data_IF_903033635400
#
_entry.id   IF_903033635400
#
_cell.length_a   1.000
_cell.length_b   1.000
_cell.length_c   1.000
_cell.angle_alpha   90.00
_cell.angle_beta   90.00
_cell.angle_gamma   90.00
#
_symmetry.space_group_name_H-M   'P 1'
#
loop_
_entity.id
_entity.type
_entity.pdbx_description
1 polymer ?
#
# COMPACT_ATOMS: atom_id res chain seq x y z
N UNK A 1 -20.02 57.12 1.09
CA UNK A 1 -19.51 56.92 0.41
C UNK A 1 -19.90 55.17 0.14
N UNK A 2 -19.40 55.00 -1.33
CA UNK A 2 -20.18 53.25 -1.29
C UNK A 2 -18.28 52.89 -1.45
N UNK A 3 -18.80 51.37 -1.44
CA UNK A 3 -17.92 50.14 -0.88
C UNK A 3 -16.74 50.44 -1.61
N UNK A 4 -16.85 51.26 -2.99
CA UNK A 4 -15.57 50.84 -3.51
C UNK A 4 -14.94 52.47 -4.19
N UNK A 5 -15.73 53.52 -3.64
CA UNK A 5 -14.49 54.50 -3.02
C UNK A 5 -13.84 54.61 -1.54
N UNK A 6 -14.73 53.86 -1.01
CA UNK A 6 -13.41 53.43 0.56
C UNK A 6 -12.70 52.48 0.46
N UNK A 7 -12.00 51.91 -0.60
CA UNK A 7 -10.73 51.12 -1.06
C UNK A 7 -10.03 52.07 -1.82
N UNK A 8 -8.29 51.68 -1.28
CA UNK A 8 -7.02 52.05 -1.30
C UNK A 8 -6.40 51.41 -3.05
N UNK A 9 -7.25 51.18 -3.72
CA UNK A 9 -7.16 50.70 -5.16
C UNK A 9 -6.54 51.15 -6.06
N UNK A 10 -5.81 52.48 -5.90
CA UNK A 10 -5.33 53.21 -7.21
C UNK A 10 -4.37 54.60 -6.21
N UNK A 11 -3.28 54.99 -7.31
CA UNK A 11 -2.42 55.98 -6.90
C UNK A 11 -3.16 56.89 -6.46
N UNK A 12 -3.79 57.43 -6.67
CA UNK A 12 -4.52 58.83 -7.03
C UNK A 12 -5.41 58.79 -5.34
N UNK A 13 -6.19 57.42 -5.08
CA UNK A 13 -7.02 57.29 -3.72
C UNK A 13 -6.29 57.58 -2.66
N UNK A 14 -4.74 56.74 -2.88
CA UNK A 14 -3.77 56.55 -2.04
C UNK A 14 -2.68 57.78 -1.60
N UNK A 15 -2.70 59.10 -2.52
CA UNK A 15 -2.10 60.30 -2.73
C UNK A 15 -3.14 61.04 -1.87
N UNK A 16 -4.53 61.09 -2.50
CA UNK A 16 -5.72 61.78 -1.49
C UNK A 16 -5.79 61.68 -0.17
N UNK A 17 -5.33 60.42 0.51
CA UNK A 17 -5.67 60.00 1.93
C UNK A 17 -4.25 60.16 2.23
N UNK A 18 -2.93 60.49 1.60
CA UNK A 18 -1.60 60.63 2.23
C UNK A 18 -2.42 62.43 2.02
N UNK A 19 -2.15 63.13 1.19
CA UNK A 19 -2.47 64.63 1.29
C UNK A 19 -3.12 65.03 2.68
N UNK A 20 -4.24 64.56 2.73
CA UNK A 20 -5.16 64.67 3.89
C UNK A 20 -4.62 64.72 5.43
N UNK A 21 -3.66 62.98 5.46
CA UNK A 21 -2.91 62.61 6.84
C UNK A 21 -1.72 64.01 7.30
N UNK A 22 -1.40 64.27 6.21
CA UNK A 22 -0.47 65.53 6.12
C UNK A 22 -0.71 66.78 6.43
N UNK A 23 -1.98 67.16 6.16
CA UNK A 23 -2.58 68.62 6.08
C UNK A 23 -2.51 68.52 7.70
N UNK A 24 -3.14 67.32 8.27
CA UNK A 24 -3.24 66.87 10.20
C UNK A 24 -2.22 67.19 10.54
N UNK A 25 -0.99 67.30 10.00
CA UNK A 25 0.27 67.42 10.85
C UNK A 25 1.15 65.88 10.65
N UNK A 26 0.56 64.71 10.09
CA UNK A 26 1.24 63.80 10.49
C UNK A 26 2.74 63.66 9.38
N UNK A 27 3.57 62.87 9.58
CA UNK A 27 4.56 63.20 9.17
C UNK A 27 4.82 61.75 8.34
N UNK A 28 5.18 61.55 7.01
CA UNK A 28 5.30 60.27 6.23
C UNK A 28 4.61 59.31 6.26
N UNK A 29 2.94 59.70 5.86
CA UNK A 29 1.79 58.41 5.89
C UNK A 29 2.24 57.18 4.98
N UNK A 30 2.49 56.30 5.26
CA UNK A 30 2.79 54.64 4.55
C UNK A 30 1.49 53.74 4.90
N UNK A 31 1.57 52.71 4.03
CA UNK A 31 0.58 51.89 4.18
C UNK A 31 1.42 50.97 4.65
N UNK A 32 1.39 50.11 5.56
CA UNK A 32 1.80 49.19 6.21
C UNK A 32 0.68 48.10 6.24
N UNK A 33 0.92 46.53 5.78
CA UNK A 33 0.19 45.61 5.71
C UNK A 33 0.80 44.75 6.40
N UNK A 34 0.09 43.58 7.06
CA UNK A 34 0.47 42.69 7.79
C UNK A 34 -0.59 41.24 7.71
N UNK A 35 -0.20 39.88 7.55
CA UNK A 35 -1.21 38.51 8.03
C UNK A 35 -0.88 38.16 9.16
N UNK A 36 -2.26 38.19 9.83
CA UNK A 36 -1.35 37.33 11.05
C UNK A 36 -2.47 35.96 10.96
N UNK A 37 -2.11 35.05 11.62
CA UNK A 37 -2.20 33.73 11.64
C UNK A 37 -2.73 33.41 12.82
N UNK A 38 -4.21 32.95 12.78
CA UNK A 38 -4.69 32.57 14.23
C UNK A 38 -4.70 30.89 14.78
N UNK A 39 -4.72 30.45 15.72
CA UNK A 39 -4.94 29.30 15.50
C UNK A 39 -6.41 28.59 16.03
N UNK A 40 -7.33 27.67 15.46
CA UNK A 40 -8.24 27.80 15.95
C UNK A 40 -8.49 26.11 16.22
N UNK A 41 -8.34 26.29 17.51
CA UNK A 41 -7.80 24.79 18.15
C UNK A 41 -9.00 24.25 18.38
N UNK A 42 -10.56 24.15 17.96
CA UNK A 42 -11.99 23.80 18.45
C UNK A 42 -13.04 23.58 17.88
N UNK A 43 -12.67 24.04 16.24
CA UNK A 43 -13.36 24.07 14.91
C UNK A 43 -13.47 23.16 13.93
N UNK A 44 -13.92 21.82 14.23
CA UNK A 44 -13.51 20.80 12.97
C UNK A 44 -14.73 21.18 12.10
N UNK A 45 -14.06 22.12 10.95
CA UNK A 45 -14.88 22.73 10.40
C UNK A 45 -16.24 21.84 9.90
N UNK A 46 -17.27 22.20 10.48
CA UNK A 46 -18.36 21.21 9.98
C UNK A 46 -18.61 20.47 8.55
N UNK A 47 -18.93 19.53 8.17
CA UNK A 47 -18.37 19.07 6.55
C UNK A 47 -18.88 20.02 5.63
N UNK A 48 -19.91 20.99 5.39
CA UNK A 48 -20.40 22.10 4.59
C UNK A 48 -18.62 22.44 4.35
N UNK A 49 -18.01 23.26 5.42
CA UNK A 49 -17.06 24.10 4.99
C UNK A 49 -15.67 22.85 4.83
N UNK A 50 -15.50 21.84 4.98
CA UNK A 50 -14.45 20.46 4.65
C UNK A 50 -14.51 20.79 3.10
N UNK A 51 -13.27 20.83 2.85
CA UNK A 51 -12.70 20.60 1.34
C UNK A 51 -13.50 18.91 1.08
N UNK A 52 -14.63 18.50 0.17
CA UNK A 52 -15.24 17.06 -0.14
C UNK A 52 -14.71 16.99 -1.47
N UNK A 53 -14.22 17.80 -1.78
CA UNK A 53 -13.62 17.57 -3.48
C UNK A 53 -11.80 17.36 -3.09
N UNK A 54 -11.58 15.25 -3.45
CA UNK A 54 -10.36 15.19 -3.40
C UNK A 54 -9.48 15.59 -4.24
N UNK A 55 -9.64 15.90 -5.30
CA UNK A 55 -8.84 16.08 -6.32
C UNK A 55 -8.07 17.87 -6.10
N UNK A 56 -8.42 18.58 -5.21
CA UNK A 56 -8.10 19.94 -4.66
C UNK A 56 -6.51 19.54 -3.76
N UNK A 57 -6.57 18.39 -3.41
CA UNK A 57 -5.07 17.88 -2.81
C UNK A 57 -4.70 16.95 -3.15
N UNK A 58 -4.77 15.99 -4.47
CA UNK A 58 -4.30 14.67 -4.63
C UNK A 58 -4.34 15.22 -6.50
N UNK A 59 -4.31 16.19 -6.97
CA UNK A 59 -4.13 16.35 -8.43
C UNK A 59 -2.07 17.39 -8.29
N UNK A 60 -2.62 17.28 -9.72
CA UNK A 60 -0.25 17.40 -9.69
C UNK A 60 0.03 18.72 -9.81
N UNK A 61 -1.01 19.48 -9.11
CA UNK A 61 -0.77 20.87 -8.59
C UNK A 61 -0.46 21.40 -7.27
N UNK A 62 0.51 22.36 -7.23
CA UNK A 62 -0.30 22.66 -5.94
C UNK A 62 -1.11 22.95 -5.02
N UNK A 63 -1.20 22.46 -3.53
CA UNK A 63 -2.04 23.03 -3.02
C UNK A 63 -2.79 24.09 -3.27
N UNK A 64 -4.22 23.98 -3.76
CA UNK A 64 -5.21 25.24 -3.87
C UNK A 64 -4.49 26.57 -3.33
N UNK A 65 -4.35 27.44 -3.96
CA UNK A 65 -4.51 28.93 -3.62
C UNK A 65 -5.51 29.26 -2.68
N UNK A 66 -5.38 29.74 -1.16
CA UNK A 66 -6.21 30.66 -0.40
C UNK A 66 -6.33 31.93 -0.86
N UNK A 67 -7.42 32.42 -1.16
CA UNK A 67 -7.12 34.05 -1.38
C UNK A 67 -7.54 34.57 0.17
N UNK A 68 -6.42 35.56 0.38
CA UNK A 68 -6.24 36.14 1.42
C UNK A 68 -7.52 37.24 1.67
N UNK A 69 -7.34 38.18 0.67
CA UNK A 69 -7.62 39.54 0.34
C UNK A 69 -8.41 39.21 -1.39
N UNK A 70 -9.39 40.42 -1.69
CA UNK A 70 -9.57 40.55 -2.55
C UNK A 70 -8.84 41.79 -3.34
N UNK A 71 -8.13 42.38 -2.48
CA UNK A 71 -7.47 43.83 -3.25
C UNK A 71 -6.10 43.83 -2.51
N UNK A 72 -5.34 44.71 -2.53
CA UNK A 72 -3.96 44.94 -1.94
C UNK A 72 -4.78 46.54 -1.52
N UNK A 73 -4.50 47.14 -0.10
CA UNK A 73 -4.18 48.50 -0.23
C UNK A 73 -2.74 49.23 -0.94
N UNK A 74 -2.86 50.34 -2.04
CA UNK A 74 -1.75 50.71 -2.59
C UNK A 74 -1.05 49.65 -2.78
N UNK A 75 -1.42 48.52 -3.27
CA UNK A 75 -0.72 47.33 -4.14
C UNK A 75 0.21 46.92 -2.86
N UNK A 76 0.73 47.24 -1.37
CA UNK A 76 1.61 46.79 -0.63
C UNK A 76 0.99 44.89 0.03
N UNK A 77 2.36 44.37 -0.52
CA UNK A 77 2.26 43.16 -0.49
C UNK A 77 2.51 42.94 1.56
N UNK A 78 1.70 42.14 2.30
CA UNK A 78 1.85 42.31 3.40
C UNK A 78 3.13 41.08 3.53
N UNK A 79 3.48 40.90 5.35
CA UNK A 79 4.04 40.42 5.86
C UNK A 79 3.74 39.34 6.58
N UNK A 80 3.72 37.70 6.63
CA UNK A 80 3.75 37.54 7.41
C UNK A 80 3.91 37.31 9.23
N UNK A 81 3.01 37.99 10.19
CA UNK A 81 3.59 38.32 11.25
C UNK A 81 3.82 36.80 11.94
N UNK A 82 5.66 36.90 12.06
CA UNK A 82 5.92 35.65 13.11
C UNK A 82 5.28 35.89 14.56
N UNK A 83 5.83 35.10 15.11
CA UNK A 83 5.31 34.60 16.59
C UNK A 83 4.39 34.36 16.87
N UNK A 84 3.04 34.31 16.15
CA UNK A 84 2.18 33.28 16.19
C UNK A 84 2.54 31.84 16.37
N UNK A 85 1.84 30.79 17.46
CA UNK A 85 3.02 29.04 17.69
C UNK A 85 2.14 28.37 16.15
N UNK A 86 2.00 29.57 15.14
CA UNK A 86 1.75 28.57 13.57
C UNK A 86 2.89 28.83 12.66
N UNK A 87 3.36 27.32 12.23
CA UNK A 87 4.60 27.82 11.26
C UNK A 87 3.87 28.71 10.05
N UNK A 88 4.53 29.26 9.54
CA UNK A 88 4.23 29.92 7.86
C UNK A 88 4.45 28.63 7.29
N UNK A 89 3.78 27.96 6.78
CA UNK A 89 3.57 27.08 5.34
C UNK A 89 3.62 26.82 4.57
N UNK A 90 3.82 28.22 3.77
CA UNK A 90 3.49 28.47 2.58
C UNK A 90 3.76 29.94 2.23
N UNK A 91 3.21 30.63 0.86
CA UNK A 91 4.16 31.92 0.34
C UNK A 91 3.19 32.20 0.23
N UNK A 92 2.86 33.66 0.23
CA UNK A 92 1.88 34.88 -0.15
C UNK A 92 2.46 35.38 -1.59
N UNK A 93 1.61 35.60 -2.21
CA UNK A 93 1.76 35.54 -4.03
C UNK A 93 0.61 36.48 -4.15
N UNK A 94 0.84 37.96 -4.41
CA UNK A 94 0.26 38.90 -5.24
C UNK A 94 -0.96 38.12 -6.48
N UNK A 95 -1.61 38.57 -6.85
CA UNK A 95 -2.46 38.05 -8.22
C UNK A 95 -2.72 39.48 -8.90
N UNK A 96 -2.39 38.82 -10.65
CA UNK A 96 -2.34 39.89 -11.19
C UNK A 96 -3.24 41.06 -11.64
N UNK A 97 -4.35 40.13 -10.71
CA UNK A 97 -5.75 41.12 -10.84
C UNK A 97 -5.87 41.95 -8.93
N UNK A 98 -4.72 42.21 -8.63
CA UNK A 98 -4.67 42.58 -7.41
C UNK A 98 -4.88 42.15 -6.32
N UNK A 99 -5.69 41.37 -6.56
CA UNK A 99 -5.76 40.01 -4.96
C UNK A 99 -4.63 39.55 -5.01
N UNK A 100 -5.08 39.13 -3.16
CA UNK A 100 -3.94 38.15 -2.41
C UNK A 100 -3.82 36.85 -2.02
N UNK A 101 -2.96 36.45 -2.59
CA UNK A 101 -2.99 34.37 -2.61
C UNK A 101 -1.95 34.30 -1.46
N UNK A 102 -2.74 32.96 -0.72
CA UNK A 102 -1.88 32.10 0.10
C UNK A 102 -1.49 30.59 -0.50
N UNK A 103 -0.10 30.78 -0.84
CA UNK A 103 -0.29 29.13 -1.29
C UNK A 103 0.88 28.38 -0.54
N UNK A 104 -0.32 26.92 -0.01
CA UNK A 104 0.27 26.53 1.12
C UNK A 104 1.32 25.68 0.01
N UNK A 105 2.27 25.36 1.18
CA UNK A 105 3.24 24.68 0.70
C UNK A 105 3.51 23.79 1.81
N UNK A 106 2.72 22.19 1.70
CA UNK A 106 2.50 21.14 3.15
C UNK A 106 3.71 20.12 3.18
N UNK A 107 4.89 20.30 2.31
CA UNK A 107 6.03 19.77 2.68
C UNK A 107 7.00 20.37 3.74
N UNK A 108 6.70 21.86 3.60
CA UNK A 108 7.51 22.48 4.60
C UNK A 108 6.99 22.39 6.30
N UNK A 109 5.17 22.30 6.31
CA UNK A 109 4.32 21.88 7.09
C UNK A 109 4.45 20.04 7.89
N UNK A 110 5.45 19.26 7.23
CA UNK A 110 5.85 18.45 7.21
C UNK A 110 4.42 17.31 6.98
N UNK A 111 3.38 17.81 6.27
CA UNK A 111 2.26 17.26 6.50
C UNK A 111 2.70 16.23 4.84
N UNK A 112 1.98 14.67 5.30
CA UNK A 112 2.22 13.96 4.50
C UNK A 112 0.57 13.32 3.30
N UNK A 113 0.33 14.03 2.33
CA UNK A 113 -0.85 13.55 1.63
C UNK A 113 -0.21 11.98 0.70
N UNK A 114 -1.80 11.77 0.87
CA UNK A 114 -1.34 10.04 0.16
C UNK A 114 -1.88 10.47 -1.52
N UNK A 115 -1.03 9.60 -2.60
CA UNK A 115 -1.07 9.56 -4.09
C UNK A 115 0.04 11.13 -4.66
N UNK A 116 -0.22 12.11 -3.57
CA UNK A 116 0.80 13.28 -4.29
C UNK A 116 2.26 12.87 -3.16
N UNK A 117 2.25 12.65 -1.76
CA UNK A 117 3.49 12.70 -1.65
C UNK A 117 4.05 10.91 -1.40
N UNK A 118 4.95 10.83 -1.98
CA UNK A 118 5.30 9.32 -2.10
C UNK A 118 7.33 9.29 -1.65
N UNK A 119 7.66 8.39 -1.40
CA UNK A 119 8.88 7.77 -1.06
C UNK A 119 9.67 7.23 -2.05
N UNK A 120 10.25 8.13 -3.25
CA UNK A 120 10.52 7.43 -4.42
C UNK A 120 11.71 6.14 -4.27
N UNK A 121 12.69 6.06 -3.20
CA UNK A 121 13.37 4.59 -3.08
C UNK A 121 12.70 3.54 -3.23
N UNK A 122 11.37 3.52 -1.78
CA UNK A 122 10.67 2.78 -1.64
C UNK A 122 9.82 1.84 -2.83
N UNK A 123 9.92 3.08 -4.27
CA UNK A 123 8.94 2.84 -5.34
C UNK A 123 10.27 1.96 -6.32
N UNK A 124 11.11 2.24 -6.63
CA UNK A 124 11.98 1.86 -7.25
C UNK A 124 12.65 0.28 -6.64
N UNK A 125 12.22 0.44 -5.00
CA UNK A 125 13.00 -1.21 -4.50
C UNK A 125 11.85 -2.05 -4.74
N UNK A 126 11.12 -1.60 -4.87
CA UNK A 126 9.68 -2.42 -4.95
C UNK A 126 9.38 -2.82 -6.26
N UNK A 127 9.67 -1.73 -7.27
CA UNK A 127 9.77 -2.20 -9.01
C UNK A 127 10.76 -3.39 -9.20
N UNK A 128 12.03 -2.82 -8.36
CA UNK A 128 12.90 -3.74 -8.60
C UNK A 128 12.85 -5.06 -7.98
N UNK A 129 12.19 -5.20 -6.82
CA UNK A 129 11.85 -6.59 -6.68
C UNK A 129 10.84 -7.50 -7.13
N UNK A 130 9.88 -6.55 -7.29
CA UNK A 130 8.57 -7.78 -8.83
C UNK A 130 9.12 -7.62 -9.61
N UNK A 131 10.05 -6.76 -10.64
CA UNK A 131 10.20 -7.01 -11.68
C UNK A 131 11.98 -8.61 -11.65
N UNK A 132 11.93 -7.98 -10.16
CA UNK A 132 13.38 -9.67 -10.07
C UNK A 132 12.67 -10.62 -10.08
N UNK A 133 11.78 -10.79 -9.24
CA UNK A 133 10.93 -12.27 -9.34
C UNK A 133 10.19 -12.27 -10.38
N UNK A 134 9.36 -11.60 -11.04
CA UNK A 134 8.98 -11.94 -12.68
C UNK A 134 9.79 -12.28 -13.39
N UNK A 135 11.32 -11.39 -13.74
CA UNK A 135 12.48 -12.33 -14.70
C UNK A 135 12.76 -13.40 -13.92
N UNK A 136 13.07 -13.88 -13.05
CA UNK A 136 13.68 -14.83 -12.00
C UNK A 136 12.39 -15.99 -12.70
N UNK A 137 11.14 -15.65 -12.50
CA UNK A 137 10.29 -17.10 -12.96
C UNK A 137 9.73 -17.06 -14.06
N UNK A 138 9.69 -16.14 -15.33
CA UNK A 138 10.11 -16.05 -16.86
C UNK A 138 11.12 -16.83 -17.28
N UNK A 139 12.57 -17.02 -17.03
CA UNK A 139 13.77 -17.69 -16.83
C UNK A 139 13.67 -18.80 -16.34
N UNK A 140 13.03 -19.39 -15.37
CA UNK A 140 12.77 -20.74 -14.58
C UNK A 140 11.60 -21.39 -15.15
N UNK A 141 10.54 -20.64 -15.85
CA UNK A 141 9.64 -21.21 -16.53
C UNK A 141 10.12 -21.50 -17.87
N UNK A 142 10.80 -20.57 -18.49
CA UNK A 142 11.03 -20.52 -19.91
C UNK A 142 11.88 -21.78 -20.26
N UNK A 143 13.01 -21.99 -19.23
CA UNK A 143 14.33 -23.14 -18.88
C UNK A 143 13.15 -24.27 -18.50
N UNK A 144 12.50 -24.48 -17.80
CA UNK A 144 11.21 -25.33 -17.67
C UNK A 144 10.87 -26.02 -19.13
N UNK A 145 10.00 -25.72 -19.71
CA UNK A 145 9.67 -25.42 -20.98
C UNK A 145 10.06 -26.04 -22.35
N UNK A 146 11.65 -25.82 -22.21
CA UNK A 146 12.65 -25.52 -22.93
C UNK A 146 13.39 -27.40 -22.72
N UNK A 147 13.40 -27.41 -21.64
CA UNK A 147 13.82 -28.72 -21.14
C UNK A 147 12.79 -29.86 -21.44
N UNK A 148 11.66 -29.31 -20.84
CA UNK A 148 10.69 -30.30 -21.42
C UNK A 148 10.07 -30.79 -22.87
N UNK A 149 10.76 -29.77 -23.90
CA UNK A 149 10.05 -30.47 -25.01
C UNK A 149 11.52 -31.30 -25.10
N UNK A 150 12.87 -31.09 -24.57
CA UNK A 150 13.53 -31.78 -25.38
C UNK A 150 14.01 -33.07 -24.82
N UNK A 151 13.34 -33.75 -23.81
CA UNK A 151 13.11 -35.20 -23.35
C UNK A 151 11.82 -35.32 -22.96
N UNK A 152 11.34 -36.49 -23.25
CA UNK A 152 10.24 -37.26 -22.55
C UNK A 152 9.97 -37.65 -21.34
N UNK A 153 8.75 -36.81 -20.43
CA UNK A 153 8.66 -37.13 -19.30
C UNK A 153 8.68 -38.39 -18.77
N UNK A 154 8.86 -38.68 -17.69
CA UNK A 154 8.62 -40.04 -16.75
C UNK A 154 7.50 -39.15 -16.52
N UNK A 155 6.40 -39.94 -16.21
CA UNK A 155 5.05 -39.97 -15.80
C UNK A 155 5.07 -40.82 -14.65
N UNK A 156 5.13 -40.22 -13.24
CA UNK A 156 5.17 -41.16 -12.18
C UNK A 156 3.78 -41.32 -11.44
N UNK A 157 3.67 -42.86 -11.41
CA UNK A 157 2.68 -43.18 -10.67
C UNK A 157 1.97 -42.31 -9.61
N UNK A 158 0.70 -42.07 -9.70
CA UNK A 158 -0.12 -40.48 -8.71
C UNK A 158 -1.52 -41.65 -8.67
N UNK A 159 -1.73 -40.70 -7.09
CA UNK A 159 -2.80 -41.43 -5.95
C UNK A 159 -3.64 -40.20 -5.97
N UNK A 160 -4.95 -40.27 -6.13
CA UNK A 160 -5.94 -39.03 -5.76
C UNK A 160 -6.13 -39.33 -4.87
N UNK A 161 -5.74 -38.10 -3.99
CA UNK A 161 -6.10 -37.99 -2.72
C UNK A 161 -7.07 -36.15 -2.27
N UNK A 162 -8.10 -36.69 -1.45
CA UNK A 162 -8.77 -35.11 -0.86
C UNK A 162 -7.97 -34.37 -0.09
N UNK A 163 -7.29 -33.50 -0.52
CA UNK A 163 -6.58 -32.56 0.02
C UNK A 163 -6.79 -32.02 0.90
N UNK A 164 -7.91 -30.81 0.27
CA UNK A 164 -8.34 -29.57 0.46
C UNK A 164 -9.83 -29.66 1.06
N UNK A 165 -10.46 -29.23 2.19
CA UNK A 165 -11.51 -29.13 2.33
C UNK A 165 -12.25 -27.72 1.61
N UNK A 166 -13.78 -28.23 1.65
CA UNK A 166 -14.13 -26.72 1.36
C UNK A 166 -14.55 -25.39 2.14
N UNK A 167 -14.48 -25.38 2.87
CA UNK A 167 -13.90 -24.59 3.51
C UNK A 167 -12.52 -23.64 3.40
N UNK A 168 -11.62 -24.84 3.49
CA UNK A 168 -10.17 -24.39 3.13
C UNK A 168 -10.11 -24.14 1.59
N UNK A 169 -10.79 -24.42 0.50
CA UNK A 169 -11.29 -23.41 -0.53
C UNK A 169 -11.82 -22.26 -0.48
N UNK A 170 -12.50 -21.95 -0.21
CA UNK A 170 -13.71 -20.95 0.16
C UNK A 170 -12.77 -19.45 0.36
N UNK A 171 -12.36 -19.95 1.93
CA UNK A 171 -11.07 -19.11 2.67
C UNK A 171 -9.72 -18.58 1.36
N UNK A 172 -9.28 -19.43 0.92
CA UNK A 172 -8.10 -19.10 0.44
C UNK A 172 -8.41 -18.32 -1.02
N UNK A 173 -9.91 -19.24 -2.21
CA UNK A 173 -10.02 -18.18 -2.63
C UNK A 173 -10.94 -16.52 -2.67
N UNK A 174 -11.45 -16.27 -1.72
CA UNK A 174 -12.05 -15.18 -1.06
C UNK A 174 -10.50 -14.18 -0.18
N UNK A 175 -9.23 -14.71 -0.10
CA UNK A 175 -8.34 -14.47 0.91
C UNK A 175 -7.87 -13.39 -0.78
N UNK A 176 -7.61 -14.28 -1.65
CA UNK A 176 -6.65 -14.46 -2.59
C UNK A 176 -7.29 -13.22 -3.69
N UNK A 177 -8.36 -13.44 -4.33
CA UNK A 177 -9.46 -12.19 -4.74
C UNK A 177 -9.21 -10.64 -3.80
N UNK A 178 -9.81 -10.81 -2.84
CA UNK A 178 -9.53 -9.78 -1.83
C UNK A 178 -7.87 -9.17 -1.74
N UNK A 179 -7.10 -9.80 -1.79
CA UNK A 179 -5.54 -9.00 -1.99
C UNK A 179 -5.29 -8.22 -3.38
N UNK A 180 -5.80 -9.52 -3.88
CA UNK A 180 -5.85 -8.82 -5.90
C UNK A 180 -5.79 -7.47 -5.60
N UNK A 181 -7.06 -7.29 -5.23
CA UNK A 181 -8.39 -6.32 -5.68
C UNK A 181 -7.55 -4.78 -4.86
N UNK A 182 -7.06 -5.39 -3.80
CA UNK A 182 -6.46 -4.44 -2.62
C UNK A 182 -4.79 -3.71 -3.29
N UNK A 183 -4.22 -4.88 -3.89
CA UNK A 183 -3.12 -4.58 -4.65
C UNK A 183 -3.52 -3.33 -5.96
N UNK A 184 -4.21 -3.84 -6.39
CA UNK A 184 -4.96 -2.86 -7.43
C UNK A 184 -5.77 -1.19 -6.88
N UNK A 185 -6.41 -1.08 -6.18
CA UNK A 185 -6.80 -0.06 -5.37
C UNK A 185 -5.73 0.53 -4.56
N UNK A 186 -5.07 0.00 -3.89
CA UNK A 186 -3.75 0.46 -3.07
C UNK A 186 -2.89 1.32 -4.52
N UNK A 187 -2.43 0.66 -6.00
CA UNK A 187 -1.79 0.99 -6.82
C UNK A 187 -2.20 2.11 -6.90
N UNK A 188 -4.10 2.61 -7.44
CA UNK A 188 -4.51 3.80 -7.90
C UNK A 188 -4.26 4.59 -6.77
N UNK A 189 -4.43 4.57 -5.46
CA UNK A 189 -4.24 5.16 -4.16
C UNK A 189 -2.96 5.69 -4.58
N UNK A 190 -1.83 4.93 -4.65
CA UNK A 190 -0.75 5.35 -4.28
C UNK A 190 -0.32 6.58 -5.57
N UNK A 191 -0.36 5.93 -7.07
CA UNK A 191 -0.46 6.44 -8.40
C UNK A 191 -1.71 6.68 -8.95
N UNK A 192 -2.81 8.26 -8.24
CA UNK A 192 -3.78 8.85 -8.53
C UNK A 192 -3.26 9.69 -10.13
N UNK A 193 -2.06 9.78 -10.15
CA UNK A 193 -1.40 10.55 -11.45
C UNK A 193 -1.61 9.71 -12.76
N UNK A 194 -1.12 8.32 -12.60
CA UNK A 194 -1.14 7.94 -13.66
C UNK A 194 -2.65 7.15 -13.84
N UNK A 195 -3.60 6.85 -12.63
CA UNK A 195 -4.77 6.27 -12.53
C UNK A 195 -5.79 7.01 -12.87
N UNK A 196 -5.89 8.21 -13.12
CA UNK A 196 -6.63 9.44 -12.55
C UNK A 196 -8.13 9.25 -13.33
N UNK A 197 -8.51 8.09 -14.31
CA UNK A 197 -9.48 8.08 -14.71
C UNK A 197 -10.74 7.26 -13.80
N UNK A 198 -9.79 6.90 -12.60
CA UNK A 198 -10.47 6.36 -11.07
C UNK A 198 -11.06 7.66 -10.04
N UNK A 199 -12.37 7.67 -9.35
CA UNK A 199 -12.54 8.46 -8.58
C UNK A 199 -12.14 8.06 -7.71
N UNK A 200 -10.81 8.89 -7.03
CA UNK A 200 -10.22 8.91 -6.04
C UNK A 200 -10.71 8.27 -4.95
N UNK A 201 -11.94 9.24 -4.17
CA UNK A 201 -12.87 8.72 -2.79
C UNK A 201 -13.66 7.44 -2.97
N UNK A 202 -14.05 7.33 -4.33
CA UNK A 202 -14.39 5.48 -4.14
C UNK A 202 -13.50 4.42 -4.51
N UNK A 203 -12.26 4.55 -4.96
CA UNK A 203 -11.02 3.30 -5.05
C UNK A 203 -11.27 3.75 -3.07
N UNK A 204 -10.71 4.88 -2.68
CA UNK A 204 -10.29 4.81 -1.12
C UNK A 204 -11.26 3.65 -0.35
N UNK A 205 -12.59 4.25 -0.39
CA UNK A 205 -13.65 3.29 0.65
C UNK A 205 -13.87 1.85 -0.30
N UNK A 206 -13.77 1.44 -1.54
CA UNK A 206 -13.43 0.35 -1.90
C UNK A 206 -12.32 -0.47 -1.02
N UNK A 207 -11.20 -0.02 -1.15
CA UNK A 207 -10.13 -0.54 -0.66
C UNK A 207 -10.53 -0.57 0.76
N UNK A 208 -11.14 0.41 1.27
CA UNK A 208 -11.12 0.02 3.11
C UNK A 208 -11.99 -0.80 3.24
N UNK A 209 -13.23 -0.88 2.55
CA UNK A 209 -14.32 -2.10 2.15
C UNK A 209 -13.44 -3.78 2.30
N UNK A 210 -12.78 -3.97 1.33
CA UNK A 210 -11.90 -4.98 0.93
C UNK A 210 -10.81 -5.47 2.05
N UNK A 211 -10.05 -3.96 3.01
CA UNK A 211 -9.26 -4.71 3.92
C UNK A 211 -10.45 -5.00 5.24
N UNK A 212 -10.93 -4.45 4.95
CA UNK A 212 -12.45 -5.07 6.33
C UNK A 212 -12.74 -6.40 6.13
N UNK A 213 -13.02 -6.78 4.81
CA UNK A 213 -13.38 -8.22 4.17
C UNK A 213 -12.33 -8.82 4.41
N UNK A 214 -10.75 -8.87 4.16
CA UNK A 214 -10.37 -9.51 4.11
C UNK A 214 -9.38 -9.76 5.77
N UNK A 215 -9.71 -8.60 6.51
CA UNK A 215 -9.73 -8.63 8.06
C UNK A 215 -10.40 -9.40 9.05
N UNK A 216 -11.40 -9.20 8.40
CA UNK A 216 -12.54 -10.47 9.05
C UNK A 216 -12.47 -11.68 8.64
N UNK A 217 -12.00 -12.05 7.16
CA UNK A 217 -11.24 -13.19 6.89
C UNK A 217 -10.26 -14.12 7.54
N UNK A 218 -9.38 -13.26 7.52
CA UNK A 218 -8.18 -13.49 8.46
C UNK A 218 -8.30 -13.96 10.33
N UNK A 219 -9.48 -13.10 10.47
CA UNK A 219 -9.87 -13.36 12.42
C UNK A 219 -10.25 -14.85 12.28
N UNK A 220 -11.18 -14.92 11.29
CA UNK A 220 -12.17 -16.52 11.03
C UNK A 220 -11.07 -17.64 11.18
N UNK A 221 -10.12 -17.14 9.83
CA UNK A 221 -9.67 -18.66 9.77
C UNK A 221 -8.62 -18.93 11.07
N UNK A 222 -7.63 -17.54 11.62
CA UNK A 222 -7.19 -17.78 12.78
C UNK A 222 -7.77 -18.65 13.88
N UNK A 223 -9.27 -17.97 13.94
CA UNK A 223 -10.43 -19.15 15.09
C UNK A 223 -10.42 -20.12 14.79
N UNK A 224 -10.58 -20.69 13.36
CA UNK A 224 -10.75 -22.07 12.79
C UNK A 224 -9.42 -22.98 13.19
N UNK A 225 -8.61 -22.00 13.01
CA UNK A 225 -6.99 -22.75 12.83
C UNK A 225 -6.88 -22.93 14.10
N UNK A 226 -7.12 -22.19 15.28
CA UNK A 226 -6.66 -22.67 17.03
C UNK A 226 -7.69 -23.13 16.73
N UNK A 227 -9.37 -23.52 16.86
CA UNK A 227 -10.28 -24.42 17.55
C UNK A 227 -10.33 -25.63 17.09
N UNK A 228 -9.60 -25.70 15.82
CA UNK A 228 -9.78 -27.32 14.93
C UNK A 228 -8.15 -27.98 15.30
N UNK A 229 -7.29 -27.08 15.66
CA UNK A 229 -5.51 -27.40 16.08
C UNK A 229 -5.00 -27.74 15.14
N UNK A 230 -5.65 -27.39 13.80
CA UNK A 230 -4.81 -27.14 12.33
C UNK A 230 -3.52 -26.35 12.22
N UNK A 231 -3.38 -25.51 13.30
CA UNK A 231 -2.62 -24.76 13.52
C UNK A 231 -0.86 -25.27 13.61
N UNK A 232 -0.95 -26.41 13.79
CA UNK A 232 0.34 -27.27 13.98
C UNK A 232 0.75 -27.57 12.78
N UNK A 233 0.31 -27.21 11.86
CA UNK A 233 0.84 -27.40 9.88
C UNK A 233 1.94 -26.69 9.56
N UNK A 234 1.71 -25.22 10.61
CA UNK A 234 2.12 -23.90 10.38
C UNK A 234 3.56 -23.60 11.11
N UNK A 235 3.61 -24.82 12.09
CA UNK A 235 5.10 -24.67 13.18
C UNK A 235 5.91 -26.04 13.02
N UNK A 236 7.41 -25.46 12.07
CA UNK A 236 8.29 -25.94 11.69
C UNK A 236 9.14 -27.10 12.66
N UNK A 237 8.85 -28.41 12.74
CA UNK A 237 9.41 -28.89 13.49
C UNK A 237 10.76 -28.49 13.36
N UNK A 238 11.65 -28.31 14.48
CA UNK A 238 13.18 -28.21 14.67
C UNK A 238 13.68 -29.16 14.01
N UNK A 239 14.02 -30.46 14.32
CA UNK A 239 14.59 -31.14 14.15
C UNK A 239 14.29 -31.84 12.12
N UNK A 240 15.79 -31.23 11.80
CA UNK A 240 16.00 -31.86 10.56
C UNK A 240 15.02 -31.07 9.45
N UNK A 241 14.83 -30.03 9.49
CA UNK A 241 14.07 -29.12 8.88
C UNK A 241 15.17 -28.03 7.80
N UNK A 242 16.29 -28.07 8.55
CA UNK A 242 17.36 -27.24 7.88
C UNK A 242 17.59 -27.82 6.28
N UNK A 243 17.83 -29.48 6.94
CA UNK A 243 18.66 -30.28 5.55
C UNK A 243 17.20 -30.95 4.88
N UNK A 244 15.94 -30.85 4.82
CA UNK A 244 15.01 -30.62 4.02
C UNK A 244 14.44 -29.28 3.53
N UNK A 245 15.01 -28.14 3.81
CA UNK A 245 14.86 -26.92 3.13
C UNK A 245 16.00 -26.90 2.19
N UNK A 246 17.55 -27.64 2.28
CA UNK A 246 18.31 -27.22 1.97
C UNK A 246 17.60 -28.08 0.26
N UNK A 247 17.58 -29.67 0.41
CA UNK A 247 16.87 -30.65 -0.14
C UNK A 247 16.27 -29.80 -1.28
N UNK A 248 15.54 -29.09 -0.48
CA UNK A 248 13.78 -28.30 -1.52
C UNK A 248 14.23 -27.43 -2.49
N UNK A 249 15.40 -26.68 -1.73
CA UNK A 249 16.38 -25.35 -2.49
C UNK A 249 16.58 -26.22 -3.58
N UNK A 250 17.65 -26.99 -3.52
CA UNK A 250 18.46 -27.84 -4.51
C UNK A 250 17.53 -28.66 -5.32
N UNK A 251 16.27 -29.04 -5.01
CA UNK A 251 15.25 -29.69 -6.15
C UNK A 251 14.90 -28.11 -7.02
N UNK A 252 14.40 -27.19 -6.35
CA UNK A 252 13.93 -26.00 -7.51
C UNK A 252 14.75 -25.16 -8.32
N UNK A 253 16.33 -25.02 -8.18
CA UNK A 253 17.37 -25.09 -8.48
C UNK A 253 17.74 -26.00 -9.47
N UNK A 254 17.89 -27.29 -9.89
CA UNK A 254 18.55 -27.99 -10.68
C UNK A 254 17.42 -29.32 -10.66
N UNK A 255 17.22 -30.16 -9.75
CA UNK A 255 16.55 -31.24 -10.06
C UNK A 255 15.27 -31.35 -10.53
N UNK A 256 14.83 -30.22 -10.43
CA UNK A 256 13.39 -30.18 -11.57
C UNK A 256 13.56 -29.84 -12.89
N UNK A 257 14.73 -29.40 -13.20
CA UNK A 257 15.38 -29.57 -14.78
C UNK A 257 15.78 -30.85 -15.28
N UNK A 258 16.26 -31.68 -14.26
CA UNK A 258 16.24 -33.00 -14.62
C UNK A 258 14.95 -34.03 -15.09
N UNK A 259 13.81 -33.43 -14.85
CA UNK A 259 12.96 -34.33 -14.32
C UNK A 259 13.06 -35.20 -12.93
N UNK A 260 13.75 -34.99 -12.05
CA UNK A 260 13.60 -35.97 -11.01
C UNK A 260 12.34 -35.66 -10.08
N UNK A 261 12.05 -36.86 -9.83
CA UNK A 261 10.76 -36.63 -8.78
C UNK A 261 10.96 -35.74 -7.09
N UNK A 262 9.78 -35.11 -6.87
CA UNK A 262 9.95 -34.32 -6.39
C UNK A 262 10.43 -34.93 -4.55
N UNK A 263 11.22 -34.26 -3.80
CA UNK A 263 12.26 -35.08 -2.80
C UNK A 263 11.10 -34.77 -1.43
N UNK A 264 9.57 -35.01 -1.78
CA UNK A 264 9.07 -34.63 -0.67
C UNK A 264 7.43 -34.77 -0.53
N UNK A 265 6.85 -35.74 -0.24
CA UNK A 265 5.69 -36.06 -0.59
C UNK A 265 4.75 -35.03 0.02
N UNK A 266 3.79 -34.96 -0.49
CA UNK A 266 2.70 -33.66 0.34
C UNK A 266 1.89 -35.21 0.57
N UNK A 267 1.16 -35.06 1.96
CA UNK A 267 0.19 -36.19 2.85
C UNK A 267 -1.33 -34.67 3.33
N UNK A 268 -1.97 -35.14 3.65
CA UNK A 268 -2.84 -34.97 4.33
C UNK A 268 -2.71 -34.17 5.76
N UNK A 269 -1.49 -34.63 6.20
CA UNK A 269 -0.86 -33.93 7.57
C UNK A 269 0.38 -33.03 7.94
N UNK A 270 0.81 -33.04 6.18
CA UNK A 270 1.98 -32.08 5.82
C UNK A 270 1.41 -31.78 4.50
N UNK A 271 1.15 -30.73 4.46
CA UNK A 271 0.54 -30.26 3.14
C UNK A 271 1.86 -29.48 2.61
N UNK A 272 2.62 -28.92 3.62
CA UNK A 272 3.23 -27.97 3.03
C UNK A 272 5.06 -28.32 3.07
N UNK A 273 5.82 -27.58 2.21
CA UNK A 273 7.33 -28.06 2.08
C UNK A 273 7.84 -27.03 3.30
N UNK A 274 9.24 -27.60 3.64
CA UNK A 274 9.87 -26.49 4.45
C UNK A 274 9.91 -25.04 4.02
N UNK A 275 10.21 -24.81 2.96
CA UNK A 275 10.24 -23.53 1.89
C UNK A 275 9.23 -22.30 2.24
N UNK A 276 7.84 -23.63 1.61
CA UNK A 276 6.30 -22.80 1.96
C UNK A 276 6.46 -23.09 3.58
N UNK A 277 6.61 -23.57 4.32
CA UNK A 277 6.44 -22.85 5.99
C UNK A 277 7.04 -21.90 6.49
N UNK A 278 8.73 -21.77 6.05
CA UNK A 278 9.03 -20.25 5.85
C UNK A 278 8.34 -19.26 5.21
N UNK A 279 7.87 -19.35 3.83
CA UNK A 279 7.09 -18.23 3.36
C UNK A 279 6.23 -17.79 3.76
N UNK A 280 5.29 -18.72 4.43
CA UNK A 280 3.58 -18.99 5.47
C UNK A 280 3.84 -18.53 6.65
N UNK A 281 5.29 -18.33 7.64
CA UNK A 281 5.39 -17.91 8.41
C UNK A 281 5.82 -16.49 8.56
N UNK A 282 6.71 -16.32 7.12
CA UNK A 282 6.49 -14.99 6.92
C UNK A 282 5.42 -14.26 6.54
N UNK A 283 4.75 -14.20 5.80
CA UNK A 283 3.47 -13.99 5.18
C UNK A 283 2.31 -13.42 6.56
N UNK A 284 1.93 -15.01 6.90
CA UNK A 284 0.79 -14.62 8.04
C UNK A 284 1.54 -13.98 9.93
N UNK A 285 3.12 -13.75 9.94
CA UNK A 285 3.31 -13.17 11.10
C UNK A 285 4.25 -12.32 11.14
N UNK A 286 4.47 -12.07 9.81
CA UNK A 286 5.53 -10.83 9.55
C UNK A 286 4.42 -9.77 8.38
N UNK A 287 4.50 -9.91 7.40
CA UNK A 287 4.26 -9.15 6.22
C UNK A 287 2.20 -9.00 6.64
N UNK A 288 1.47 -10.10 6.61
CA UNK A 288 0.24 -9.66 6.93
C UNK A 288 -0.47 -8.56 8.13
N UNK A 289 0.04 -9.05 9.25
CA UNK A 289 0.16 -8.01 10.24
C UNK A 289 0.76 -6.75 9.94
N UNK A 290 1.80 -6.87 9.54
CA UNK A 290 2.45 -5.50 9.28
C UNK A 290 1.40 -4.55 8.32
N UNK A 291 1.26 -5.34 7.45
CA UNK A 291 0.01 -4.42 6.02
C UNK A 291 -1.37 -4.04 7.04
N UNK A 292 -2.14 -4.74 8.03
CA UNK A 292 -2.90 -4.69 8.78
C UNK A 292 -2.86 -3.58 9.59
N UNK A 293 -1.56 -3.61 10.47
CA UNK A 293 -1.18 -2.51 11.41
C UNK A 293 -0.69 -1.14 10.68
N UNK A 294 -0.42 -1.15 10.26
CA UNK A 294 0.02 0.38 9.20
C UNK A 294 -1.00 0.50 8.18
N UNK A 295 -2.15 -0.42 7.68
CA UNK A 295 -3.23 0.31 6.76
C UNK A 295 -4.69 0.54 8.35
N UNK A 296 -4.58 -0.07 9.05
CA UNK A 296 -5.38 0.44 10.46
C UNK A 296 -5.00 2.26 11.30
N UNK A 297 -3.72 1.89 11.65
CA UNK A 297 -3.03 3.44 11.73
C UNK A 297 -3.79 3.92 10.54
N UNK A 298 -2.55 4.30 9.35
CA UNK A 298 -3.27 4.90 8.50
C UNK A 298 -4.89 5.14 8.14
N UNK A 299 -6.11 4.56 8.56
CA UNK A 299 -7.39 4.57 8.44
C UNK A 299 -7.58 5.58 9.65
N UNK A 300 -7.21 5.36 10.66
CA UNK A 300 -7.43 5.88 12.07
C UNK A 300 -6.89 7.26 12.88
N UNK A 301 -5.78 7.44 11.71
CA UNK A 301 -4.51 8.66 11.89
C UNK A 301 -5.61 10.04 12.12
N UNK A 302 -6.89 10.59 11.75
CA UNK A 302 -7.64 11.26 12.06
C UNK A 302 -8.15 11.11 13.43
N UNK A 303 -8.52 9.85 14.03
CA UNK A 303 -9.17 9.87 15.17
C UNK A 303 -8.32 9.45 16.61
N UNK A 304 -7.14 9.25 16.08
CA UNK A 304 -6.27 8.38 16.87
C UNK A 304 -4.42 9.10 16.69
N UNK A 305 -4.44 10.54 15.77
CA UNK A 305 -3.59 11.23 16.19
C UNK A 305 -2.10 10.57 16.51
N UNK A 306 -2.30 10.64 17.91
CA UNK A 306 -1.04 10.24 19.05
C UNK A 306 -0.44 9.48 18.59
N UNK A 307 -1.29 7.52 18.28
CA UNK A 307 -1.17 6.60 18.31
C UNK A 307 -0.18 6.42 17.07
N UNK A 308 -0.54 7.27 16.13
CA UNK A 308 0.15 7.18 14.59
C UNK A 308 1.16 7.83 14.67
N UNK A 309 1.34 8.85 14.94
CA UNK A 309 2.84 9.87 15.86
C UNK A 309 3.94 9.19 16.82
N UNK A 310 3.49 8.19 17.69
CA UNK A 310 3.98 6.97 18.32
C UNK A 310 4.71 6.52 16.91
N UNK A 311 3.96 5.81 15.73
CA UNK A 311 4.49 4.93 14.88
C UNK A 311 5.36 5.91 14.13
N UNK A 312 5.54 6.90 13.69
CA UNK A 312 6.30 7.85 12.77
C UNK A 312 5.11 8.42 12.17
N UNK A 313 4.15 8.86 12.06
CA UNK A 313 2.70 8.91 11.51
C UNK A 313 3.18 8.52 9.93
N UNK A 314 2.05 9.55 9.08
CA UNK A 314 1.98 8.96 7.52
C UNK A 314 3.14 9.02 6.85
N UNK A 315 4.18 9.78 6.87
CA UNK A 315 5.73 9.59 6.70
C UNK A 315 6.10 8.42 6.64
N UNK A 316 5.85 7.86 7.63
CA UNK A 316 6.60 6.74 8.27
C UNK A 316 5.67 4.99 7.61
N UNK A 317 4.68 5.50 8.16
CA UNK A 317 3.36 4.40 7.93
C UNK A 317 3.30 4.25 6.29
N UNK A 318 3.04 5.51 5.50
CA UNK A 318 2.28 4.70 4.18
C UNK A 318 3.84 4.23 3.20
N UNK A 319 5.22 4.64 3.22
CA UNK A 319 6.52 4.35 2.48
C UNK A 319 6.13 2.91 3.15
N UNK A 320 5.74 2.31 4.27
CA UNK A 320 6.19 0.60 4.87
C UNK A 320 4.84 -0.12 4.09
N UNK A 321 3.72 1.10 4.33
CA UNK A 321 2.06 -0.03 3.63
C UNK A 321 2.89 -0.38 2.48
N UNK A 322 3.17 0.62 1.96
CA UNK A 322 3.54 0.51 0.23
C UNK A 322 4.75 -0.34 -0.34
N UNK A 323 5.80 -0.73 0.54
CA UNK A 323 6.47 -1.56 0.68
C UNK A 323 5.93 -2.95 0.96
N UNK A 324 5.26 -3.52 1.84
CA UNK A 324 5.05 -4.45 2.10
C UNK A 324 3.85 -4.52 1.04
N UNK A 325 3.25 -3.97 0.44
CA UNK A 325 2.12 -4.25 -0.86
C UNK A 325 3.21 -4.68 -1.76
N UNK A 326 4.66 -4.34 -1.97
CA UNK A 326 5.25 -4.65 -3.56
C UNK A 326 5.58 -5.78 -2.92
N UNK A 327 6.21 -6.04 -1.88
CA UNK A 327 6.41 -7.83 -1.13
C UNK A 327 4.94 -8.59 -1.31
N UNK A 328 4.12 -8.33 -1.26
CA UNK A 328 2.42 -8.96 -1.63
C UNK A 328 2.64 -9.66 -3.23
N UNK A 329 2.74 -8.40 -3.63
CA UNK A 329 3.05 -8.36 -5.25
C UNK A 329 3.65 -9.33 -6.30
N UNK A 330 4.85 -9.01 -5.25
CA UNK A 330 5.56 -9.96 -5.72
C UNK A 330 5.35 -11.55 -5.06
N UNK A 331 5.14 -11.83 -4.05
CA UNK A 331 5.01 -13.14 -3.38
C UNK A 331 3.76 -13.95 -4.42
N UNK A 332 2.68 -13.21 -4.24
CA UNK A 332 1.67 -13.88 -5.39
C UNK A 332 2.12 -14.14 -6.72
N UNK A 333 2.98 -13.54 -7.63
CA UNK A 333 3.79 -13.96 -8.86
C UNK A 333 4.52 -15.31 -8.76
N UNK A 334 5.50 -15.30 -7.42
CA UNK A 334 6.31 -16.29 -7.11
C UNK A 334 5.26 -17.59 -6.64
N UNK A 335 4.22 -17.15 -6.28
CA UNK A 335 3.32 -18.26 -5.67
C UNK A 335 2.22 -18.89 -6.41
N UNK A 336 1.58 -18.19 -7.67
CA UNK A 336 1.03 -18.74 -8.68
C UNK A 336 1.75 -19.33 -9.69
N UNK A 337 3.54 -18.90 -10.10
CA UNK A 337 4.36 -19.49 -11.22
C UNK A 337 4.72 -21.61 -9.84
N UNK A 338 4.88 -21.59 -8.54
CA UNK A 338 5.30 -22.26 -8.04
C UNK A 338 4.19 -23.39 -7.92
N UNK A 339 2.69 -22.88 -8.33
CA UNK A 339 1.63 -23.77 -8.54
C UNK A 339 1.51 -24.47 -9.88
N UNK A 340 2.93 -24.25 -10.76
CA UNK A 340 2.84 -24.73 -11.92
C UNK A 340 3.85 -25.59 -12.05
N UNK A 341 4.90 -26.00 -10.85
CA UNK A 341 5.63 -27.26 -10.73
C UNK A 341 5.50 -28.04 -10.64
N UNK A 342 4.31 -28.67 -10.27
CA UNK A 342 3.68 -30.18 -10.26
C UNK A 342 3.65 -30.99 -11.21
N UNK A 343 2.96 -31.93 -10.92
CA UNK A 343 2.99 -33.29 -12.52
C UNK A 343 2.77 -32.26 -13.90
N UNK A 344 1.51 -31.58 -13.37
CA UNK A 344 0.79 -30.86 -14.51
C UNK A 344 0.96 -29.55 -14.09
N UNK A 345 0.83 -28.70 -15.00
CA UNK A 345 1.41 -26.97 -15.23
C UNK A 345 -0.38 -26.78 -14.31
N UNK A 346 -1.30 -27.39 -14.26
CA UNK A 346 -2.61 -27.14 -13.34
C UNK A 346 -2.99 -28.23 -12.30
N UNK A 347 -2.22 -28.76 -11.94
CA UNK A 347 -2.70 -30.15 -11.28
C UNK A 347 -2.80 -29.67 -9.44
N UNK A 348 -1.91 -28.53 -8.94
CA UNK A 348 -1.85 -27.83 -7.95
C UNK A 348 -2.91 -26.81 -8.06
N UNK A 349 -3.45 -26.52 -9.03
CA UNK A 349 -4.21 -25.38 -9.38
C UNK A 349 -5.66 -25.91 -9.39
N UNK A 350 -5.76 -27.34 -10.07
CA UNK A 350 -7.25 -27.87 -9.75
C UNK A 350 -7.23 -28.75 -8.50
N UNK A 351 -6.78 -28.68 -7.54
CA UNK A 351 -6.80 -29.20 -6.12
C UNK A 351 -7.31 -28.22 -6.00
N UNK A 352 -6.43 -26.89 -5.76
CA UNK A 352 -7.39 -25.63 -5.13
C UNK A 352 -8.75 -25.55 -5.40
N UNK A 353 -8.93 -25.58 -6.51
CA UNK A 353 -10.89 -25.77 -7.01
C UNK A 353 -11.38 -26.69 -6.36
N UNK A 354 -11.07 -27.79 -6.97
CA UNK A 354 -12.08 -29.04 -7.12
C UNK A 354 -11.69 -30.10 -5.09
N UNK A 355 -10.44 -29.91 -4.32
CA UNK A 355 -10.06 -30.30 -3.23
C UNK A 355 -9.22 -31.57 -3.42
N UNK A 356 -9.13 -31.91 -5.13
CA UNK A 356 -8.59 -33.46 -5.11
C UNK A 356 -7.08 -32.96 -5.78
N UNK A 357 -6.16 -34.11 -5.30
CA UNK A 357 -4.61 -33.69 -5.35
C UNK A 357 -4.18 -34.90 -6.04
N UNK A 358 -3.65 -34.89 -7.48
CA UNK A 358 -2.66 -36.37 -7.94
C UNK A 358 -1.77 -36.31 -7.28
N UNK A 359 -1.40 -36.97 -6.04
CA UNK A 359 -0.38 -36.89 -5.38
C UNK A 359 0.44 -38.36 -5.69
N UNK A 360 1.77 -38.00 -6.29
CA UNK A 360 2.64 -39.29 -7.00
C UNK A 360 3.35 -39.98 -5.06
N UNK A 361 3.55 -41.57 -5.52
CA UNK A 361 3.52 -42.44 -5.09
C UNK A 361 4.81 -42.83 -4.85
N UNK A 362 5.17 -42.68 -3.50
CA UNK A 362 6.78 -43.21 -3.93
C UNK A 362 6.76 -44.69 -3.50
N UNK A 363 7.16 -45.29 -3.94
CA UNK A 363 7.43 -46.67 -3.28
C UNK A 363 8.93 -46.86 -2.26
N UNK A 364 8.41 -46.75 -1.10
CA UNK A 364 9.47 -47.10 -0.26
C UNK A 364 10.04 -48.40 -0.45
N UNK A 365 11.60 -48.12 -0.91
CA UNK A 365 12.25 -49.32 -0.89
C UNK A 365 12.15 -50.08 0.61
N UNK A 366 11.48 -51.11 1.29
CA UNK A 366 11.33 -51.17 2.32
C UNK A 366 10.06 -51.93 3.19
N UNK A 367 9.29 -52.22 2.19
CA UNK A 367 8.03 -52.76 2.82
C UNK A 367 7.49 -53.60 1.61
N UNK A 368 8.50 -54.75 1.88
CA UNK A 368 8.61 -56.22 1.48
C UNK A 368 9.03 -56.90 2.41
N UNK A 369 7.87 -58.47 2.92
CA UNK A 369 8.40 -58.88 4.10
C UNK A 369 7.87 -58.94 5.18
N UNK A 370 6.63 -58.87 5.46
CA UNK A 370 6.37 -59.50 6.77
C UNK A 370 4.30 -60.19 6.32
N UNK A 371 4.52 -61.09 5.55
CA UNK A 371 3.37 -62.06 5.81
C UNK A 371 3.95 -63.47 5.93
N UNK A 372 4.07 -64.19 6.76
CA UNK A 372 3.95 -65.44 6.42
C UNK A 372 3.32 -65.67 8.04
#
# INVERSE_FOLDING_TARGET
LSATELRLDSDAKTAAVAERLAGLGLANPRIEAEVQSYSVNHNVARGEWATRDCQSCHHDEAATPLQLAGYMPGGVVPAMVGGANIAASGTIQPGADGTLFFQPEPEQAGVYIFGRDRVSWVDWLGLATFLGVLALVTVHAGLRLYVAWRRPRHEPETQRVYMYDAYERFWHWLQTIAIILLLFTGLVIHRPDMLGMFNFRNIVWVHNMLALILLLNAALALFYHLTSGAIQQFIPRPYGFFDRAILQTKFYLYSIFKGEPHPMEKTRSQKLNPLQQVTYFGLLNVLLPLQIVTGALMWGVQQWPQVAAMAGGLPVLAPLHTLVAWLFASFIVAHVYLTTTGPTVLTDIKAMVTGWEDVEVHAYPGAQTEQA
#
